data_IF_602654622171
#
_entry.id   IF_602654622171
#
_cell.length_a   1.000
_cell.length_b   1.000
_cell.length_c   1.000
_cell.angle_alpha   90.00
_cell.angle_beta   90.00
_cell.angle_gamma   90.00
#
_symmetry.space_group_name_H-M   'P 1'
#
loop_
_entity.id
_entity.type
_entity.pdbx_description
1 polymer ?
#
# COMPACT_ATOMS: atom_id res chain seq x y z
N UNK A 1 -14.56 10.23 11.20
CA UNK A 1 -14.79 11.27 10.52
C UNK A 1 -15.76 10.92 9.55
N UNK A 2 -15.42 9.78 8.99
CA UNK A 2 -16.91 9.64 7.89
C UNK A 2 -17.50 8.49 8.23
N UNK A 3 -17.60 7.99 9.29
CA UNK A 3 -18.58 6.82 10.18
C UNK A 3 -20.11 7.11 9.95
N UNK A 4 -20.66 8.30 10.00
CA UNK A 4 -21.80 8.91 10.06
C UNK A 4 -22.61 8.52 8.39
N UNK A 5 -21.47 8.97 7.45
CA UNK A 5 -21.43 9.21 5.99
C UNK A 5 -21.57 7.59 5.24
N UNK A 6 -20.91 6.78 5.93
CA UNK A 6 -20.27 5.23 5.69
C UNK A 6 -21.83 4.40 6.13
N UNK A 7 -22.16 4.62 7.28
CA UNK A 7 -23.43 4.54 7.82
C UNK A 7 -25.14 4.36 7.07
N UNK A 8 -24.83 5.45 6.13
CA UNK A 8 -25.62 5.92 5.00
C UNK A 8 -25.80 5.09 4.23
N UNK A 9 -24.79 4.36 3.49
CA UNK A 9 -24.80 3.45 2.17
C UNK A 9 -25.50 2.58 2.39
N UNK A 10 -26.12 2.36 1.62
CA UNK A 10 -27.49 1.00 1.49
C UNK A 10 -26.76 -0.98 1.20
N UNK A 11 -25.75 -0.37 0.94
CA UNK A 11 -25.01 -2.16 1.41
C UNK A 11 -24.01 -1.79 1.45
N UNK A 12 -23.49 -2.46 2.54
CA UNK A 12 -21.74 -2.91 3.22
C UNK A 12 -21.91 -4.04 3.58
N UNK A 13 -20.54 -4.44 2.88
CA UNK A 13 -20.06 -6.01 2.90
C UNK A 13 -18.58 -6.14 3.11
N UNK A 14 -18.14 -7.20 4.34
CA UNK A 14 -16.44 -7.48 4.31
C UNK A 14 -16.22 -8.47 3.01
N UNK A 15 -17.25 -8.93 2.36
CA UNK A 15 -17.21 -10.06 1.25
C UNK A 15 -17.08 -9.69 -0.22
N UNK A 16 -16.49 -9.82 -1.44
CA UNK A 16 -16.25 -9.25 -2.49
C UNK A 16 -17.46 -9.31 -3.26
N UNK A 17 -18.25 -8.47 -3.60
CA UNK A 17 -19.59 -8.12 -4.52
C UNK A 17 -19.62 -9.60 -5.39
N UNK A 18 -20.34 -10.34 -5.88
CA UNK A 18 -20.90 -11.21 -6.59
C UNK A 18 -21.48 -10.35 -7.67
N UNK A 19 -21.62 -11.12 -8.81
CA UNK A 19 -22.27 -10.52 -10.50
C UNK A 19 -23.47 -10.20 -9.98
N UNK A 20 -24.14 -11.18 -9.21
CA UNK A 20 -25.75 -10.97 -9.11
C UNK A 20 -26.17 -10.01 -8.16
N UNK A 21 -25.77 -9.89 -6.91
CA UNK A 21 -25.74 -8.81 -6.09
C UNK A 21 -25.76 -7.29 -7.27
N UNK A 22 -24.25 -7.22 -7.63
CA UNK A 22 -23.99 -6.11 -8.41
C UNK A 22 -24.78 -5.78 -9.40
N UNK A 23 -25.65 -6.70 -10.35
CA UNK A 23 -26.60 -6.61 -10.90
C UNK A 23 -27.89 -5.93 -10.65
N UNK A 24 -27.89 -6.86 -9.13
CA UNK A 24 -29.11 -6.38 -8.70
C UNK A 24 -28.94 -4.36 -8.01
N UNK A 25 -28.20 -4.01 -7.77
CA UNK A 25 -27.49 -2.86 -7.33
C UNK A 25 -27.03 -1.65 -8.39
N UNK A 26 -27.49 -2.35 -9.82
CA UNK A 26 -27.79 -1.48 -10.94
C UNK A 26 -26.87 -0.70 -10.77
N UNK A 27 -25.98 -0.37 -10.74
CA UNK A 27 -24.46 0.78 -10.60
C UNK A 27 -24.37 1.19 -11.92
N UNK A 28 -24.23 2.96 -11.89
CA UNK A 28 -23.44 3.57 -12.79
C UNK A 28 -22.26 3.37 -13.21
N UNK A 29 -21.18 3.12 -11.96
CA UNK A 29 -19.95 3.00 -12.09
C UNK A 29 -19.51 1.94 -11.17
N UNK A 30 -18.78 1.05 -11.31
CA UNK A 30 -17.98 0.40 -10.75
C UNK A 30 -16.19 0.76 -10.32
N UNK A 31 -15.61 0.54 -9.34
CA UNK A 31 -14.80 1.10 -9.12
C UNK A 31 -13.87 -0.25 -8.19
N UNK A 32 -12.52 -0.31 -8.68
CA UNK A 32 -12.19 -1.64 -7.90
C UNK A 32 -10.39 -1.84 -8.82
N UNK A 33 -9.96 -3.03 -8.48
CA UNK A 33 -8.74 -3.38 -8.41
C UNK A 33 -8.73 -4.41 -9.92
N UNK A 34 -7.68 -4.56 -10.65
CA UNK A 34 -7.78 -5.28 -11.82
C UNK A 34 -8.56 -6.72 -11.38
N UNK A 35 -7.95 -6.82 -10.73
CA UNK A 35 -8.67 -8.49 -10.13
C UNK A 35 -10.37 -8.62 -10.04
N UNK A 36 -10.93 -7.37 -9.59
CA UNK A 36 -12.15 -7.50 -9.82
C UNK A 36 -13.35 -7.75 -11.03
N UNK A 37 -12.25 -7.11 -12.22
CA UNK A 37 -12.88 -7.32 -13.22
C UNK A 37 -12.02 -8.48 -13.81
N UNK A 38 -11.77 -10.12 -13.32
CA UNK A 38 -11.42 -11.02 -13.51
C UNK A 38 -12.75 -12.17 -14.19
N UNK A 39 -12.53 -12.43 -15.08
CA UNK A 39 -14.11 -13.22 -15.59
C UNK A 39 -14.76 -14.29 -14.55
N UNK A 40 -14.19 -14.42 -13.46
CA UNK A 40 -14.55 -15.48 -12.46
C UNK A 40 -14.91 -14.33 -11.74
N UNK A 41 -14.76 -12.91 -11.41
CA UNK A 41 -15.39 -12.33 -10.29
C UNK A 41 -16.58 -11.44 -10.83
N UNK A 42 -16.19 -10.31 -11.20
CA UNK A 42 -16.95 -9.39 -11.99
C UNK A 42 -17.13 -9.27 -13.19
N UNK A 43 -16.36 -9.90 -13.95
CA UNK A 43 -16.37 -10.18 -15.51
C UNK A 43 -15.54 -9.05 -15.82
N UNK A 44 -15.24 -8.97 -17.83
CA UNK A 44 -14.47 -7.73 -17.95
C UNK A 44 -15.20 -6.53 -17.95
N UNK A 45 -14.20 -5.72 -17.88
CA UNK A 45 -15.12 -4.08 -18.36
C UNK A 45 -15.55 -4.24 -19.26
N UNK A 46 -15.88 -4.68 -20.03
CA UNK A 46 -16.69 -4.66 -22.22
C UNK A 46 -17.53 -5.27 -21.10
N UNK A 47 -17.85 -6.09 -20.69
CA UNK A 47 -19.11 -6.92 -20.00
C UNK A 47 -19.87 -5.54 -19.48
N UNK A 48 -19.52 -5.10 -19.00
CA UNK A 48 -20.20 -3.73 -18.10
C UNK A 48 -20.66 -2.26 -18.84
N UNK A 49 -19.33 -2.10 -19.89
CA UNK A 49 -19.51 -0.90 -20.71
C UNK A 49 -20.79 -1.21 -21.75
N UNK A 50 -20.64 -2.93 -22.05
CA UNK A 50 -21.86 -2.93 -23.10
C UNK A 50 -23.63 -2.71 -22.28
N UNK A 51 -23.48 -2.60 -20.87
CA UNK A 51 -24.56 -2.63 -20.15
C UNK A 51 -24.59 -1.34 -19.46
N UNK A 52 -24.02 -0.38 -20.60
CA UNK A 52 -23.94 1.26 -19.79
C UNK A 52 -23.33 1.59 -18.37
N UNK A 53 -22.36 0.60 -18.06
CA UNK A 53 -21.92 0.91 -17.08
C UNK A 53 -20.25 1.03 -16.60
N UNK A 54 -19.82 2.14 -16.22
CA UNK A 54 -18.61 2.63 -16.39
C UNK A 54 -17.71 2.07 -15.40
N UNK A 55 -16.32 1.99 -15.44
CA UNK A 55 -15.68 1.02 -15.15
C UNK A 55 -14.22 2.31 -14.47
N UNK A 56 -14.01 2.28 -13.51
CA UNK A 56 -12.62 2.29 -12.71
C UNK A 56 -11.77 1.43 -12.11
N UNK A 57 -10.56 1.03 -13.10
CA UNK A 57 -9.86 0.52 -12.21
C UNK A 57 -8.75 1.00 -11.77
N UNK A 58 -8.38 0.95 -9.84
CA UNK A 58 -7.31 1.41 -9.32
C UNK A 58 -5.66 1.51 -10.58
N UNK A 59 -4.99 1.96 -10.62
CA UNK A 59 -3.61 1.78 -11.34
C UNK A 59 -3.02 1.32 -11.29
N UNK A 60 -2.77 1.13 -9.46
CA UNK A 60 -1.21 0.27 -8.68
C UNK A 60 -1.81 -1.22 -8.80
N UNK A 61 -3.73 -1.48 -8.67
CA UNK A 61 -3.59 -2.60 -9.31
C UNK A 61 -3.26 -3.38 -10.33
N UNK A 62 -2.84 -3.01 -11.48
CA UNK A 62 -2.60 -3.25 -12.76
C UNK A 62 -1.31 -4.11 -12.69
N UNK A 63 -1.63 -5.46 -12.87
CA UNK A 63 -0.81 -6.21 -13.47
C UNK A 63 0.55 -6.21 -13.91
N UNK A 64 0.35 -5.55 -15.56
CA UNK A 64 1.42 -4.98 -16.08
C UNK A 64 2.62 -4.48 -15.36
N UNK A 65 3.13 -4.80 -15.68
CA UNK A 65 5.03 -4.71 -15.47
C UNK A 65 5.10 -3.46 -14.76
N UNK A 66 4.69 -2.09 -14.92
CA UNK A 66 5.03 -0.76 -14.06
C UNK A 66 4.91 -1.29 -12.39
N UNK A 67 5.91 -0.40 -11.87
CA UNK A 67 6.16 -0.22 -10.83
C UNK A 67 4.79 0.71 -10.20
N UNK A 68 4.30 -0.04 -8.73
CA UNK A 68 3.31 0.94 -7.95
C UNK A 68 4.37 2.36 -7.52
N UNK A 69 3.96 3.61 -7.76
CA UNK A 69 4.23 4.63 -7.36
C UNK A 69 3.05 5.87 -6.77
N UNK A 70 3.72 6.68 -6.19
CA UNK A 70 2.99 7.97 -5.06
C UNK A 70 2.25 8.56 -6.79
N UNK A 71 2.94 8.40 -7.58
CA UNK A 71 2.28 9.46 -8.77
C UNK A 71 1.03 8.69 -9.42
N UNK A 72 0.92 7.02 -9.14
CA UNK A 72 -0.54 6.52 -9.65
C UNK A 72 -0.98 6.97 -8.70
N UNK A 73 -0.92 6.96 -7.24
CA UNK A 73 -2.10 6.98 -6.07
C UNK A 73 -2.50 8.85 -6.43
N UNK A 74 -1.80 9.83 -6.72
CA UNK A 74 -1.77 10.89 -6.73
C UNK A 74 -2.91 11.25 -8.00
N UNK A 75 -2.60 10.03 -9.42
CA UNK A 75 -3.51 10.17 -10.67
C UNK A 75 -4.99 9.90 -9.90
N UNK A 76 -5.09 8.48 -9.51
CA UNK A 76 -6.40 7.70 -9.03
C UNK A 76 -7.22 9.11 -8.20
N UNK A 77 -6.99 9.34 -7.16
CA UNK A 77 -6.95 10.65 -6.57
C UNK A 77 -7.65 11.60 -7.05
N UNK A 78 -6.87 12.30 -8.12
CA UNK A 78 -7.31 13.06 -9.03
C UNK A 78 -8.54 12.74 -10.24
N UNK A 79 -8.29 11.67 -10.82
CA UNK A 79 -9.56 11.03 -11.51
C UNK A 79 -10.77 11.19 -10.98
N UNK A 80 -10.51 10.25 -9.57
CA UNK A 80 -12.09 9.92 -8.89
C UNK A 80 -12.86 11.32 -8.33
N UNK A 81 -11.86 12.21 -8.37
CA UNK A 81 -12.32 13.86 -8.23
C UNK A 81 -13.03 14.35 -9.36
N UNK A 82 -12.45 14.32 -10.68
CA UNK A 82 -13.20 14.55 -11.83
C UNK A 82 -14.24 13.69 -11.60
N UNK A 83 -14.48 12.45 -11.50
CA UNK A 83 -15.56 11.67 -11.89
C UNK A 83 -16.66 12.08 -10.85
N UNK A 84 -16.42 12.48 -9.77
CA UNK A 84 -17.38 13.08 -8.79
C UNK A 84 -17.87 13.90 -8.54
N UNK A 85 -17.02 15.03 -9.32
CA UNK A 85 -17.33 16.39 -9.38
C UNK A 85 -16.65 16.91 -7.70
N UNK A 86 -15.58 16.52 -7.88
CA UNK A 86 -14.37 16.95 -6.64
C UNK A 86 -13.29 17.30 -6.53
N UNK A 87 -13.40 18.10 -7.36
CA UNK A 87 -11.76 18.37 -8.00
C UNK A 87 -10.56 18.86 -6.67
N UNK A 88 -11.43 20.20 -6.06
CA UNK A 88 -10.87 20.76 -4.85
C UNK A 88 -10.59 19.76 -3.77
N UNK A 89 -11.28 19.07 -3.54
CA UNK A 89 -11.01 18.32 -2.49
C UNK A 89 -9.84 17.35 -2.66
N UNK A 90 -9.99 16.71 -3.99
CA UNK A 90 -8.65 15.45 -4.64
C UNK A 90 -7.58 16.44 -4.95
N UNK A 91 -7.06 17.26 -5.16
CA UNK A 91 -5.98 18.46 -5.64
C UNK A 91 -5.84 18.34 -4.01
N UNK A 92 -6.62 18.87 -2.89
CA UNK A 92 -5.90 18.98 -1.12
C UNK A 92 -5.15 17.83 -1.38
N UNK A 93 -5.95 16.62 -0.99
CA UNK A 93 -5.73 15.33 -0.78
C UNK A 93 -4.52 15.54 -1.11
N UNK A 94 -4.13 15.55 -2.71
CA UNK A 94 -2.67 15.34 -3.36
C UNK A 94 -1.90 16.05 -2.78
N UNK A 95 -1.75 17.45 -2.51
CA UNK A 95 -1.38 18.58 -1.86
C UNK A 95 -0.80 17.95 -0.69
N UNK A 96 -1.87 17.78 0.24
CA UNK A 96 -1.17 17.31 1.07
C UNK A 96 -0.29 15.78 1.14
N UNK A 97 -0.75 15.18 0.83
CA UNK A 97 0.61 13.56 0.35
C UNK A 97 2.06 14.42 0.10
N UNK A 98 1.70 15.30 -1.46
CA UNK A 98 3.18 15.79 -1.51
C UNK A 98 3.90 16.75 -0.37
N UNK A 99 2.94 17.42 0.28
CA UNK A 99 3.72 17.80 1.27
C UNK A 99 4.94 17.31 2.70
N UNK A 100 4.13 16.21 2.85
CA UNK A 100 4.73 15.19 3.65
C UNK A 100 5.87 14.69 3.11
N UNK A 101 5.89 13.92 1.96
CA UNK A 101 7.10 14.06 1.16
C UNK A 101 8.06 14.74 1.30
N UNK A 102 8.01 16.27 1.15
CA UNK A 102 8.74 17.17 0.73
C UNK A 102 9.40 17.25 2.22
N UNK A 103 7.87 17.18 2.95
CA UNK A 103 8.35 17.69 4.85
C UNK A 103 9.55 16.74 5.22
N UNK A 104 9.32 15.45 4.89
CA UNK A 104 10.43 14.13 4.89
C UNK A 104 11.59 14.40 4.91
N UNK A 105 11.86 14.78 2.61
CA UNK A 105 12.79 14.78 2.21
C UNK A 105 13.91 16.04 3.10
N UNK A 106 12.83 17.33 3.39
CA UNK A 106 13.60 18.28 3.95
C UNK A 106 14.39 18.02 5.18
N UNK A 107 13.79 17.13 6.28
CA UNK A 107 14.64 16.88 7.58
C UNK A 107 15.56 15.98 7.24
N UNK A 108 15.49 15.31 5.81
CA UNK A 108 17.00 14.06 6.00
C UNK A 108 17.70 14.91 4.86
N UNK A 109 17.86 15.62 4.35
CA UNK A 109 18.82 16.79 2.98
C UNK A 109 19.99 16.67 3.95
N UNK A 110 20.20 16.87 5.05
CA UNK A 110 21.69 16.99 5.78
C UNK A 110 22.58 15.78 6.41
N UNK A 111 21.28 14.47 6.13
CA UNK A 111 22.14 13.18 6.38
C UNK A 111 22.82 12.63 4.98
N UNK A 112 24.36 13.00 5.07
CA UNK A 112 25.29 12.46 4.15
C UNK A 112 24.96 10.88 3.88
N UNK A 113 24.37 9.79 4.45
CA UNK A 113 24.12 8.47 3.80
C UNK A 113 22.95 8.40 3.99
N UNK A 114 22.91 7.69 3.11
CA UNK A 114 21.00 6.92 2.41
C UNK A 114 20.73 6.39 3.84
N UNK A 115 19.85 5.52 4.81
CA UNK A 115 19.02 5.01 5.76
C UNK A 115 18.74 3.48 4.72
N UNK A 116 19.49 2.41 4.68
CA UNK A 116 19.46 1.45 4.27
C UNK A 116 18.05 0.68 4.58
N UNK A 117 16.81 0.60 3.96
CA UNK A 117 15.82 0.54 4.53
C UNK A 117 15.33 -1.12 3.84
N UNK A 118 14.51 -1.79 4.39
CA UNK A 118 14.30 -3.14 4.12
C UNK A 118 13.07 -3.29 4.72
N UNK A 119 12.22 -3.44 3.36
CA UNK A 119 10.53 -4.01 3.86
C UNK A 119 9.73 -5.46 3.74
N UNK A 120 9.28 -5.66 5.00
CA UNK A 120 9.13 -7.18 4.84
C UNK A 120 7.64 -7.67 5.39
N UNK A 121 7.22 -8.57 5.53
CA UNK A 121 5.64 -9.28 5.37
C UNK A 121 6.19 -10.94 5.83
N UNK A 122 6.09 -10.81 6.83
CA UNK A 122 5.78 -12.41 7.99
C UNK A 122 4.39 -13.39 7.22
N UNK A 123 4.22 -13.92 6.20
CA UNK A 123 3.37 -14.44 6.02
C UNK A 123 3.81 -15.86 6.08
N UNK A 124 4.83 -16.37 5.66
CA UNK A 124 5.03 -18.07 5.53
C UNK A 124 6.32 -18.43 5.87
N UNK A 125 7.25 -19.14 5.35
CA UNK A 125 8.15 -19.73 5.84
C UNK A 125 9.67 -18.65 5.84
N UNK A 126 9.69 -18.39 4.79
CA UNK A 126 10.59 -16.77 4.51
C UNK A 126 9.62 -15.36 4.43
N UNK A 127 10.49 -14.46 5.09
CA UNK A 127 9.81 -13.45 4.51
C UNK A 127 9.42 -12.62 2.87
N UNK A 128 8.23 -12.35 2.84
CA UNK A 128 8.31 -11.59 1.61
C UNK A 128 8.72 -10.28 1.74
N UNK A 129 8.94 -9.74 0.16
CA UNK A 129 9.87 -8.49 0.28
C UNK A 129 9.05 -7.47 -0.19
N UNK A 130 9.03 -6.23 0.33
CA UNK A 130 8.32 -5.23 -0.70
C UNK A 130 9.20 -4.17 -1.65
N UNK A 131 9.68 -4.70 -2.42
CA UNK A 131 10.78 -4.39 -3.85
C UNK A 131 10.37 -3.28 -4.65
N UNK A 132 11.38 -2.95 -5.66
CA UNK A 132 10.84 -1.42 -6.60
C UNK A 132 10.04 -2.05 -7.07
N UNK A 133 9.27 -2.52 -7.25
CA UNK A 133 7.78 -2.46 -7.93
C UNK A 133 6.60 -2.41 -6.44
N UNK A 134 6.61 -2.56 -5.44
CA UNK A 134 5.53 -2.08 -4.74
C UNK A 134 5.21 -0.98 -4.41
N UNK A 135 4.43 -0.64 -3.88
CA UNK A 135 4.05 1.03 -3.40
C UNK A 135 4.76 1.67 -2.10
N UNK A 136 5.36 0.38 -1.47
CA UNK A 136 6.28 1.14 -0.61
C UNK A 136 7.79 1.05 -0.50
N UNK A 137 8.17 0.13 -1.57
CA UNK A 137 9.37 0.24 -1.90
C UNK A 137 9.45 2.27 -2.91
N UNK A 138 8.59 2.26 -3.28
CA UNK A 138 8.17 3.42 -4.20
C UNK A 138 8.60 4.25 -3.15
N UNK A 139 8.04 4.24 -2.20
CA UNK A 139 7.64 5.02 -1.00
C UNK A 139 9.37 5.26 -0.19
N UNK A 140 10.30 4.34 0.11
CA UNK A 140 11.30 4.38 0.26
C UNK A 140 12.56 5.42 -0.30
N UNK A 141 12.23 4.90 -1.98
CA UNK A 141 13.00 5.76 -2.87
C UNK A 141 12.53 7.36 -2.49
N UNK A 142 11.05 7.16 -2.85
CA UNK A 142 10.95 8.80 -3.11
C UNK A 142 11.34 10.22 -1.51
N UNK A 143 11.54 8.70 -0.41
CA UNK A 143 11.71 9.95 0.53
C UNK A 143 13.47 10.09 0.75
N UNK A 144 13.92 9.10 -0.66
CA UNK A 144 15.54 9.16 -0.62
C UNK A 144 16.28 8.00 0.38
N UNK A 145 15.91 7.17 0.93
CA UNK A 145 15.94 5.63 0.90
C UNK A 145 16.50 5.04 0.37
N UNK A 146 17.49 4.24 0.87
CA UNK A 146 18.15 2.86 0.00
C UNK A 146 17.47 1.64 0.06
N UNK A 147 16.66 1.40 -0.92
CA UNK A 147 15.91 0.08 -0.85
C UNK A 147 16.34 -0.90 -1.13
N UNK A 148 17.05 -1.98 -0.08
CA UNK A 148 17.56 -3.31 0.12
C UNK A 148 16.32 -4.52 -0.63
N UNK A 149 17.12 -5.68 -1.01
CA UNK A 149 15.99 -6.41 -1.87
C UNK A 149 15.19 -5.89 -3.04
N UNK A 150 15.59 -5.10 -3.82
CA UNK A 150 14.44 -4.07 -4.35
C UNK A 150 14.30 -5.72 -5.71
N UNK A 151 14.87 -6.22 -5.72
CA UNK A 151 14.30 -7.21 -7.36
C UNK A 151 13.82 -8.52 -6.55
N UNK A 152 13.69 -8.83 -5.37
CA UNK A 152 13.20 -9.85 -4.84
C UNK A 152 11.79 -9.97 -4.30
N UNK A 153 11.72 -11.27 -4.16
CA UNK A 153 10.17 -11.31 -4.07
C UNK A 153 9.81 -12.23 -2.18
N UNK A 154 11.20 -12.78 -1.84
CA UNK A 154 11.50 -13.25 -0.87
C UNK A 154 12.76 -13.54 -0.57
N UNK A 155 13.20 -13.44 1.03
CA UNK A 155 14.35 -13.62 1.23
C UNK A 155 14.61 -14.05 2.09
N UNK A 156 15.49 -15.30 2.42
CA UNK A 156 15.90 -15.80 3.80
C UNK A 156 16.14 -15.36 4.76
N UNK A 157 16.25 -15.74 6.11
CA UNK A 157 16.59 -14.84 7.32
C UNK A 157 18.10 -14.51 7.21
N UNK A 158 18.47 -15.73 6.72
CA UNK A 158 20.29 -15.30 6.84
C UNK A 158 20.83 -14.42 5.59
N UNK A 159 20.00 -14.32 4.73
CA UNK A 159 20.15 -12.96 3.68
C UNK A 159 19.52 -11.21 4.81
N UNK A 160 18.78 -11.28 4.93
CA UNK A 160 18.43 -10.26 5.94
C UNK A 160 19.69 -9.87 6.97
N UNK A 161 20.29 -10.89 7.50
CA UNK A 161 21.57 -10.78 8.79
C UNK A 161 22.83 -10.08 7.48
N UNK A 162 23.08 -10.91 6.45
CA UNK A 162 23.98 -10.48 5.35
C UNK A 162 23.93 -8.82 4.70
N UNK A 163 22.34 -8.49 4.78
CA UNK A 163 21.93 -7.13 4.34
C UNK A 163 22.42 -6.16 5.41
N UNK A 164 22.22 -6.47 6.61
CA UNK A 164 22.44 -5.46 7.94
C UNK A 164 21.72 -3.99 7.49
N UNK A 165 20.37 -4.03 7.62
CA UNK A 165 19.63 -3.12 7.48
C UNK A 165 19.64 -1.90 8.12
N UNK A 166 19.41 -0.98 7.64
CA UNK A 166 19.51 0.63 9.22
C UNK A 166 18.08 0.55 9.79
N UNK A 167 16.72 -0.01 8.74
CA UNK A 167 15.90 0.27 9.14
C UNK A 167 15.17 -0.50 8.44
N UNK A 168 14.35 -1.77 9.99
CA UNK A 168 12.99 -3.17 8.80
C UNK A 168 11.98 -2.19 9.55
N UNK A 169 11.16 -1.87 8.16
CA UNK A 169 9.75 -1.68 7.98
C UNK A 169 8.67 -3.47 8.48
N UNK A 170 8.38 -3.85 9.10
CA UNK A 170 7.53 -4.96 9.20
C UNK A 170 6.05 -4.69 8.59
N UNK A 171 5.43 -5.20 7.56
CA UNK A 171 4.14 -4.84 6.99
C UNK A 171 2.98 -5.81 8.18
N UNK A 172 2.33 -4.61 8.76
CA UNK A 172 1.12 -5.66 9.30
C UNK A 172 -0.25 -5.73 8.48
N UNK A 173 -0.60 -6.81 8.63
CA UNK A 173 -1.95 -7.01 7.27
C UNK A 173 -3.08 -6.48 8.70
N UNK A 174 -4.50 -6.70 8.04
CA UNK A 174 -5.69 -6.59 8.89
C UNK A 174 -5.53 -7.82 9.61
N UNK A 175 -5.35 -8.82 9.73
CA UNK A 175 -5.49 -9.52 10.65
C UNK A 175 -4.83 -9.81 12.13
N UNK A 176 -3.40 -8.82 12.01
CA UNK A 176 -3.06 -8.35 13.14
C UNK A 176 -2.85 -6.87 13.38
N UNK A 177 -3.98 -6.08 12.97
CA UNK A 177 -4.15 -4.95 13.74
C UNK A 177 -4.73 -4.82 15.03
N UNK A 178 -4.27 -4.18 16.24
CA UNK A 178 -4.21 -4.24 17.39
C UNK A 178 -3.78 -5.52 17.95
N UNK A 179 -2.53 -6.24 17.34
CA UNK A 179 -1.55 -7.21 17.64
C UNK A 179 -0.22 -7.06 16.77
N UNK A 180 -0.07 -5.35 16.53
CA UNK A 180 1.40 -5.51 15.86
C UNK A 180 2.89 -5.48 16.85
N UNK A 181 2.33 -5.75 17.77
CA UNK A 181 3.88 -6.14 19.15
C UNK A 181 3.87 -7.34 18.86
N UNK A 182 3.36 -8.29 18.36
CA UNK A 182 2.94 -9.47 18.19
C UNK A 182 4.44 -10.06 16.73
N UNK A 183 3.85 -9.10 15.68
CA UNK A 183 4.66 -9.21 14.35
C UNK A 183 5.91 -8.56 14.71
N UNK A 184 5.99 -7.48 15.51
CA UNK A 184 7.64 -6.66 15.94
C UNK A 184 8.14 -7.39 16.55
N UNK A 185 7.81 -8.37 17.46
CA UNK A 185 8.22 -10.05 18.18
C UNK A 185 8.57 -10.76 17.63
N UNK A 186 8.22 -11.12 16.22
CA UNK A 186 9.15 -12.52 15.12
C UNK A 186 10.28 -11.69 14.72
N UNK A 187 10.40 -10.28 15.22
CA UNK A 187 11.71 -9.87 14.40
C UNK A 187 13.05 -9.47 15.64
N UNK A 188 12.04 -9.21 16.46
CA UNK A 188 12.85 -8.45 17.90
C UNK A 188 13.57 -9.26 18.75
N UNK A 189 12.14 -11.09 18.73
CA UNK A 189 13.17 -12.05 19.38
C UNK A 189 13.40 -12.87 18.83
N UNK A 190 13.96 -12.94 17.42
CA UNK A 190 14.20 -13.99 16.15
C UNK A 190 15.57 -14.28 16.55
N UNK A 191 15.58 -15.67 16.86
CA UNK A 191 17.51 -15.72 17.66
C UNK A 191 18.74 -15.33 16.32
N UNK A 192 18.49 -15.13 14.79
CA UNK A 192 18.65 -14.78 13.84
C UNK A 192 19.05 -13.70 13.54
N UNK A 193 18.04 -12.75 13.82
CA UNK A 193 17.61 -11.49 13.68
C UNK A 193 18.02 -10.29 14.80
N UNK A 194 17.90 -10.60 16.22
CA UNK A 194 17.77 -9.79 17.77
C UNK A 194 19.28 -9.40 18.04
N UNK A 195 20.36 -10.12 16.67
CA UNK A 195 21.72 -9.11 17.05
C UNK A 195 21.83 -7.89 15.87
N UNK A 196 21.12 -7.93 14.83
CA UNK A 196 21.08 -7.01 14.04
C UNK A 196 20.93 -5.28 14.78
N UNK A 197 21.80 -4.70 14.39
CA UNK A 197 21.95 -3.23 14.20
C UNK A 197 20.86 -2.38 14.64
N UNK A 198 20.14 -2.63 13.50
CA UNK A 198 18.61 -1.83 13.45
C UNK A 198 17.63 -2.40 14.88
N UNK A 199 17.58 -4.18 15.07
CA UNK A 199 17.04 -4.32 16.16
C UNK A 199 17.18 -4.17 17.52
N UNK A 200 18.70 -3.64 17.94
CA UNK A 200 19.15 -3.37 19.27
C UNK A 200 18.65 -2.08 18.98
N UNK A 201 18.92 -1.04 18.38
CA UNK A 201 18.49 0.09 18.28
C UNK A 201 16.76 0.44 18.39
N UNK A 202 16.30 -0.27 17.97
CA UNK A 202 14.93 -0.04 18.24
C UNK A 202 14.19 0.25 16.76
N UNK A 203 14.81 -0.05 15.55
CA UNK A 203 14.60 0.43 14.35
C UNK A 203 13.55 -0.67 13.50
N UNK A 204 12.96 -1.36 14.31
CA UNK A 204 12.03 -1.94 13.62
C UNK A 204 10.46 -1.32 14.12
N UNK A 205 9.72 -1.05 12.31
CA UNK A 205 8.93 -0.56 12.81
C UNK A 205 7.58 -1.10 11.81
N UNK A 206 6.23 -1.26 12.61
CA UNK A 206 5.33 -1.60 11.87
C UNK A 206 4.60 -0.88 11.12
N UNK A 207 4.26 -0.97 9.60
CA UNK A 207 3.71 -0.30 8.91
C UNK A 207 2.53 -1.25 8.54
N UNK A 208 1.72 -0.46 8.43
CA UNK A 208 0.19 -1.30 8.38
C UNK A 208 -0.21 -1.20 6.40
N UNK A 209 -0.38 -2.46 6.38
CA UNK A 209 -0.84 -2.75 4.56
C UNK A 209 -1.49 -2.03 4.42
N UNK A 210 -2.74 -0.95 4.76
CA UNK A 210 -3.43 -0.76 4.09
C UNK A 210 -3.09 1.02 3.89
N UNK A 211 -1.54 1.41 3.87
CA UNK A 211 -1.01 2.29 4.01
C UNK A 211 -0.16 2.55 2.79
N UNK A 212 0.44 1.07 2.69
CA UNK A 212 1.83 0.96 1.54
C UNK A 212 1.14 0.10 0.23
N UNK A 213 -0.26 -0.18 0.60
CA UNK A 213 -0.23 -1.44 -0.85
C UNK A 213 -1.89 -0.86 -1.30
N UNK A 214 -3.00 -0.58 -0.31
CA UNK A 214 -3.84 -0.10 -1.44
C UNK A 214 -4.03 1.20 -1.87
N UNK A 215 -4.25 1.45 -3.07
CA UNK A 215 -4.58 2.89 -3.43
C UNK A 215 -5.66 3.88 -2.71
N UNK A 216 -5.03 4.87 -2.20
CA UNK A 216 -5.96 5.64 -1.41
C UNK A 216 -5.43 6.39 -0.88
N UNK A 217 -6.41 7.36 -0.24
CA UNK A 217 -5.70 8.42 0.92
C UNK A 217 -4.73 8.43 1.92
N UNK A 218 -5.18 7.05 2.39
CA UNK A 218 -4.45 6.39 3.37
C UNK A 218 -2.68 5.88 3.13
N UNK A 219 -2.32 6.49 2.07
CA UNK A 219 -1.17 6.35 1.79
C UNK A 219 -0.63 7.44 2.25
N UNK A 220 -1.00 8.57 2.48
CA UNK A 220 -0.50 9.09 3.27
C UNK A 220 -0.13 8.71 4.91
N UNK A 221 -0.73 8.12 5.65
CA UNK A 221 -0.51 7.25 7.37
C UNK A 221 1.35 6.72 6.54
N UNK A 222 1.25 6.05 5.52
CA UNK A 222 2.49 5.38 4.68
C UNK A 222 3.65 6.27 5.11
N UNK A 223 3.62 7.62 4.66
CA UNK A 223 4.40 8.22 4.21
C UNK A 223 4.92 8.94 5.83
N UNK A 224 4.28 9.42 6.86
CA UNK A 224 4.43 9.65 8.38
C UNK A 224 5.29 8.79 8.79
#
# INVERSE_FOLDING_TARGET
>A
EYQEQYSKIPYTGLQLLDLETTMMLKPDLLVGWHSTFMPKVLRSTDFWHKRGVNTFIARSSMIDAKPRTLANEYKDILDLGKIFDKNERAQQLVGQMQQEVNFAISHTAGYQKRPRALVLEFMGKEPTVYGEKSLAGNIVKELHGELLAEKQRAIGLEQVVELDPDVIFLVVTEFNYGHEQDVLDRVNKHKALKNLRCVKEGRVVALPLYAIYSSGVRTYDGIK
#
